data_IF_757913715710
#
_entry.id   IF_757913715710
#
_cell.length_a   1.000
_cell.length_b   1.000
_cell.length_c   1.000
_cell.angle_alpha   90.00
_cell.angle_beta   90.00
_cell.angle_gamma   90.00
#
_symmetry.space_group_name_H-M   'P 1'
#
loop_
_entity.id
_entity.type
_entity.pdbx_description
1 polymer ?
#
# COMPACT_ATOMS: atom_id res chain seq x y z
N UNK A 1 23.90 16.22 31.15
CA UNK A 1 22.68 16.13 30.99
C UNK A 1 22.29 15.06 29.91
N UNK A 2 20.95 15.10 30.19
CA UNK A 2 20.69 13.30 29.40
C UNK A 2 19.87 13.72 28.04
N UNK A 3 20.07 13.52 27.05
CA UNK A 3 19.11 13.58 26.06
C UNK A 3 18.59 12.31 25.88
N UNK A 4 18.55 11.37 27.02
CA UNK A 4 18.18 9.98 26.58
C UNK A 4 17.05 10.36 27.12
N UNK A 5 16.09 10.76 28.03
CA UNK A 5 14.73 11.22 27.87
C UNK A 5 13.66 11.73 26.70
N UNK A 6 14.78 11.75 25.88
CA UNK A 6 13.83 12.42 25.09
C UNK A 6 13.95 11.21 23.63
N UNK A 7 12.81 10.73 23.58
CA UNK A 7 12.75 9.89 22.68
C UNK A 7 12.75 9.95 21.27
N UNK A 8 13.48 8.82 20.47
CA UNK A 8 13.22 9.68 19.06
C UNK A 8 12.45 9.27 17.95
N UNK A 9 12.57 9.88 17.06
CA UNK A 9 11.05 9.72 16.19
C UNK A 9 10.85 8.24 15.62
N UNK A 10 10.06 7.33 15.99
CA UNK A 10 9.88 6.30 15.35
C UNK A 10 9.96 6.49 13.56
N UNK A 11 11.03 5.20 12.85
CA UNK A 11 10.70 5.17 11.45
C UNK A 11 10.00 4.63 10.89
N UNK A 12 8.40 5.20 10.47
CA UNK A 12 7.49 4.50 10.25
C UNK A 12 7.15 3.64 8.92
N UNK A 13 8.22 4.98 8.18
CA UNK A 13 8.15 4.74 6.47
C UNK A 13 9.51 3.80 6.19
N UNK A 14 9.89 3.24 5.16
CA UNK A 14 11.33 2.82 4.79
C UNK A 14 11.36 2.22 3.09
N UNK A 15 12.41 2.12 2.45
CA UNK A 15 12.19 1.75 1.31
C UNK A 15 13.80 1.13 1.51
N UNK A 16 13.44 -0.08 0.87
CA UNK A 16 14.02 -1.60 1.37
C UNK A 16 14.18 -1.67 0.06
N UNK A 17 15.57 -2.04 -0.43
CA UNK A 17 15.29 -3.38 -1.96
C UNK A 17 15.16 -4.48 -0.98
N UNK A 18 14.00 -5.16 -1.81
CA UNK A 18 13.69 -6.87 -1.82
C UNK A 18 12.11 -6.58 -1.06
N UNK A 19 12.11 -5.00 -0.90
CA UNK A 19 10.43 -5.28 0.12
C UNK A 19 9.99 -4.50 -0.52
N UNK A 20 8.58 -5.04 -1.00
CA UNK A 20 7.74 -4.00 -1.88
C UNK A 20 8.32 -3.22 -3.18
N UNK A 21 9.49 -4.10 -4.03
CA UNK A 21 9.88 -3.99 -5.09
C UNK A 21 10.52 -2.32 -4.79
N UNK A 22 11.23 -2.03 -3.32
CA UNK A 22 12.04 -0.88 -3.05
C UNK A 22 11.21 0.39 -2.90
N UNK A 23 9.30 0.33 -3.19
CA UNK A 23 8.81 1.13 -2.96
C UNK A 23 8.73 1.88 -1.82
N UNK A 24 8.00 2.98 -1.33
CA UNK A 24 7.81 3.34 0.24
C UNK A 24 7.02 2.34 0.53
N UNK A 25 7.49 2.20 1.93
CA UNK A 25 6.38 0.91 2.60
C UNK A 25 6.29 0.98 4.16
N UNK A 26 5.66 0.54 5.10
CA UNK A 26 5.50 0.92 6.26
C UNK A 26 6.53 -0.41 7.17
N UNK A 27 7.26 0.23 7.62
CA UNK A 27 8.82 -0.43 8.31
C UNK A 27 8.33 -1.72 8.94
N UNK A 28 8.85 -2.83 8.69
CA UNK A 28 8.65 -4.33 9.27
C UNK A 28 7.25 -4.84 8.52
N UNK A 29 6.76 -4.24 7.68
CA UNK A 29 5.47 -4.83 6.91
C UNK A 29 6.01 -4.54 5.48
N UNK A 30 4.53 -5.33 4.47
CA UNK A 30 4.88 -5.19 3.08
C UNK A 30 3.76 -4.31 2.78
N UNK A 31 3.14 -3.60 3.65
CA UNK A 31 2.17 -2.42 3.17
C UNK A 31 2.80 -0.89 2.76
N UNK A 32 2.74 -1.04 1.68
CA UNK A 32 3.32 0.00 0.36
C UNK A 32 2.46 1.60 1.20
N UNK A 33 3.24 2.31 1.23
CA UNK A 33 2.48 4.13 1.48
C UNK A 33 1.20 4.39 0.69
N UNK A 34 1.26 3.63 -0.37
CA UNK A 34 0.37 3.97 -1.49
C UNK A 34 -0.66 3.05 -1.11
N UNK A 35 -0.68 2.24 -0.20
CA UNK A 35 -2.25 1.46 -0.05
C UNK A 35 -2.07 1.70 0.84
N UNK A 36 -2.01 2.86 1.76
CA UNK A 36 -2.64 3.24 2.68
C UNK A 36 -3.63 4.70 1.65
N UNK A 37 -2.50 5.39 1.27
CA UNK A 37 -3.18 6.54 0.81
C UNK A 37 -4.51 5.94 -0.24
N UNK A 38 -4.39 5.26 -1.12
CA UNK A 38 -5.51 4.89 -1.78
C UNK A 38 -6.61 4.72 -0.85
N UNK A 39 -6.70 3.68 0.07
CA UNK A 39 -7.60 4.01 1.05
C UNK A 39 -7.89 5.16 1.47
N UNK A 40 -7.25 5.92 1.63
CA UNK A 40 -7.62 7.33 2.22
C UNK A 40 -8.20 8.09 1.29
N UNK A 41 -7.74 8.28 -0.09
CA UNK A 41 -8.40 9.29 -1.01
C UNK A 41 -9.79 8.25 -1.66
N UNK A 42 -9.89 7.10 -1.21
CA UNK A 42 -11.49 6.59 -1.33
C UNK A 42 -12.27 7.13 -0.43
N UNK A 43 -11.98 7.49 0.67
CA UNK A 43 -12.90 8.59 2.00
C UNK A 43 -12.98 7.58 3.13
N UNK A 44 -11.49 6.16 3.25
CA UNK A 44 -11.74 6.19 4.39
C UNK A 44 -10.89 7.04 5.22
N UNK A 45 -11.46 7.01 6.77
CA UNK A 45 -10.78 7.74 7.71
C UNK A 45 -9.12 6.75 7.90
N UNK A 46 -8.58 7.23 9.02
CA UNK A 46 -7.61 6.52 9.17
C UNK A 46 -7.67 5.36 10.25
N UNK A 47 -8.79 5.85 11.15
CA UNK A 47 -9.46 4.22 11.77
C UNK A 47 -10.03 3.53 10.59
N UNK A 48 -10.66 3.72 10.04
CA UNK A 48 -11.35 2.94 8.99
C UNK A 48 -9.87 1.82 8.19
N UNK A 49 -8.92 2.44 8.05
CA UNK A 49 -7.82 1.97 7.48
C UNK A 49 -7.16 1.17 8.27
N UNK A 50 -7.28 1.21 9.67
CA UNK A 50 -6.78 0.07 10.64
C UNK A 50 -7.47 -1.21 10.00
N UNK A 51 -8.79 -0.80 9.73
CA UNK A 51 -9.65 -2.01 9.95
C UNK A 51 -9.38 -2.91 8.64
N UNK A 52 -8.53 -2.78 7.73
CA UNK A 52 -7.96 -2.92 6.57
C UNK A 52 -6.52 -3.50 6.85
N UNK A 53 -5.87 -2.90 7.62
CA UNK A 53 -4.49 -3.83 7.63
C UNK A 53 -4.75 -3.26 9.51
N UNK A 54 -5.15 -4.39 10.33
CA UNK A 54 -4.84 -4.41 11.87
C UNK A 54 -3.46 -4.28 12.18
N UNK A 55 -2.43 -5.16 11.39
CA UNK A 55 -1.21 -5.01 12.27
C UNK A 55 -0.35 -3.58 12.06
N UNK A 56 -1.15 -2.24 11.46
CA UNK A 56 -0.57 -1.50 11.56
C UNK A 56 -1.15 -0.21 13.06
N UNK A 57 -0.14 0.65 13.60
CA UNK A 57 -0.43 1.21 14.46
C UNK A 57 -1.34 2.67 13.89
N UNK A 58 -2.01 3.03 14.34
CA UNK A 58 -2.52 5.04 14.01
C UNK A 58 -1.38 5.69 13.78
N UNK A 59 -0.31 5.86 14.08
CA UNK A 59 1.06 6.37 13.98
C UNK A 59 1.35 5.90 12.40
N UNK A 60 1.53 4.65 12.71
CA UNK A 60 2.17 4.29 10.80
C UNK A 60 1.19 4.94 10.09
N UNK A 61 -0.25 5.15 10.15
CA UNK A 61 -1.07 5.60 9.26
C UNK A 61 -1.08 6.54 8.73
N UNK A 62 -0.86 7.40 9.85
CA UNK A 62 -0.72 9.24 9.45
C UNK A 62 0.97 9.56 9.15
N UNK A 63 1.86 8.94 9.49
CA UNK A 63 2.96 8.81 9.13
C UNK A 63 3.24 8.68 7.49
N UNK A 64 2.44 7.28 6.97
CA UNK A 64 2.39 6.99 5.54
C UNK A 64 1.48 8.21 4.46
N UNK A 65 0.70 8.27 5.36
CA UNK A 65 -0.30 9.90 4.71
C UNK A 65 0.67 10.85 4.74
N UNK A 66 1.04 11.05 5.44
CA UNK A 66 2.25 12.09 5.88
C UNK A 66 3.25 12.00 4.48
N UNK A 67 4.15 10.99 4.63
CA UNK A 67 5.00 10.70 3.37
C UNK A 67 4.52 10.74 1.95
N UNK A 68 2.81 10.50 1.85
CA UNK A 68 2.51 10.25 0.40
C UNK A 68 1.84 11.89 -0.01
N UNK A 69 1.83 12.66 0.84
CA UNK A 69 1.57 13.90 0.44
C UNK A 69 2.99 15.09 0.30
N UNK A 70 3.89 14.33 1.25
CA UNK A 70 5.69 15.16 0.75
C UNK A 70 6.22 14.58 -0.87
N UNK A 71 5.79 13.57 -1.07
CA UNK A 71 5.95 13.05 -2.33
C UNK A 71 5.03 12.21 -3.45
N UNK A 72 3.73 12.82 -3.32
CA UNK A 72 2.61 12.77 -4.25
C UNK A 72 2.68 12.31 -5.29
N UNK A 73 3.77 13.60 -5.82
CA UNK A 73 3.93 13.04 -7.79
C UNK A 73 4.59 11.80 -7.92
N UNK A 74 5.67 11.31 -7.36
CA UNK A 74 6.15 9.92 -7.60
C UNK A 74 5.44 9.21 -7.17
N UNK A 75 4.79 9.02 -6.20
CA UNK A 75 4.17 8.01 -5.37
C UNK A 75 3.08 7.56 -6.57
N UNK A 76 2.20 8.87 -6.79
CA UNK A 76 1.32 7.96 -8.08
C UNK A 76 1.35 8.36 -9.31
N UNK A 77 2.26 8.42 -9.73
CA UNK A 77 2.92 8.42 -11.00
C UNK A 77 3.75 6.42 -10.93
N UNK A 78 4.32 6.12 -10.04
CA UNK A 78 4.80 4.83 -9.53
C UNK A 78 3.61 3.73 -9.59
N UNK A 79 2.82 4.36 -8.95
CA UNK A 79 1.22 3.72 -8.36
C UNK A 79 0.70 3.56 -10.44
N UNK A 80 0.66 4.51 -11.19
CA UNK A 80 0.11 4.16 -12.62
C UNK A 80 1.08 3.75 -13.57
N UNK A 81 2.16 3.58 -12.66
CA UNK A 81 3.86 2.86 -14.11
C UNK A 81 2.74 1.24 -13.55
N UNK A 82 3.03 1.20 -12.57
CA UNK A 82 2.15 -0.54 -12.19
C UNK A 82 0.93 -0.90 -12.25
N UNK A 83 0.37 -0.30 -12.31
CA UNK A 83 -1.20 -0.15 -12.84
C UNK A 83 -0.94 -0.73 -14.62
N UNK A 84 -0.24 0.19 -15.25
CA UNK A 84 -0.49 0.12 -16.88
C UNK A 84 0.50 -1.57 -17.47
N UNK A 85 1.66 -1.61 -16.48
CA UNK A 85 2.32 -2.97 -16.42
C UNK A 85 1.73 -4.11 -15.92
N UNK A 86 1.15 -4.07 -14.80
CA UNK A 86 0.16 -5.37 -14.32
C UNK A 86 -1.39 -5.42 -15.69
N UNK A 87 -1.48 -4.46 -16.35
CA UNK A 87 -2.58 -4.51 -17.62
C UNK A 87 -2.22 -4.96 -19.05
N UNK A 88 -1.20 -4.79 -19.35
CA UNK A 88 -0.23 -5.22 -19.84
C UNK A 88 0.15 -6.55 -19.90
N UNK A 89 0.62 -6.82 -19.03
CA UNK A 89 0.93 -8.31 -18.53
C UNK A 89 -1.01 -9.38 -19.17
N UNK A 90 -2.07 -9.19 -18.18
CA UNK A 90 -2.97 -9.44 -18.09
C UNK A 90 -3.47 -9.63 -20.25
N UNK A 91 -3.23 -8.48 -20.69
CA UNK A 91 -3.52 -8.31 -22.11
C UNK A 91 -2.96 -9.73 -22.90
N UNK A 92 -1.49 -9.47 -22.52
CA UNK A 92 -0.78 -10.79 -23.25
C UNK A 92 -0.42 -12.11 -22.57
N UNK A 93 -0.47 -12.40 -21.07
CA UNK A 93 -0.76 -13.63 -20.85
C UNK A 93 -1.96 -13.55 -20.89
N UNK A 94 -3.20 -13.26 -20.50
CA UNK A 94 -4.39 -14.01 -20.37
C UNK A 94 -4.50 -13.40 -18.48
N UNK A 95 -6.03 -13.76 -17.90
CA UNK A 95 -5.81 -14.14 -16.47
C UNK A 95 -4.96 -14.97 -16.01
N UNK A 96 -4.70 -14.49 -15.27
CA UNK A 96 -3.91 -15.76 -14.16
C UNK A 96 -4.57 -17.01 -14.03
N UNK A 97 -3.95 -17.60 -12.65
CA UNK A 97 -4.70 -19.24 -12.77
C UNK A 97 -5.10 -18.54 -11.42
N UNK A 98 -5.08 -17.49 -10.38
CA UNK A 98 -5.77 -17.38 -9.58
C UNK A 98 -6.94 -16.16 -9.88
N UNK A 99 -7.40 -15.43 -11.14
CA UNK A 99 -8.00 -15.30 -11.45
C UNK A 99 -9.10 -15.53 -11.96
N UNK A 100 -8.46 -17.20 -12.80
CA UNK A 100 -9.77 -17.73 -13.57
C UNK A 100 -10.54 -18.85 -12.13
N UNK A 101 -9.75 -19.04 -11.44
CA UNK A 101 -10.12 -19.89 -10.02
C UNK A 101 -10.80 -19.14 -9.79
N UNK A 102 -10.97 -18.35 -9.13
CA UNK A 102 -12.01 -16.69 -8.92
C UNK A 102 -13.37 -16.82 -9.76
N UNK A 103 -12.81 -16.59 -11.09
CA UNK A 103 -14.15 -16.23 -12.05
C UNK A 103 -14.89 -17.72 -12.12
N UNK A 104 -14.28 -18.84 -12.21
CA UNK A 104 -15.17 -20.44 -12.62
C UNK A 104 -15.59 -20.32 -11.11
N UNK A 105 -15.28 -19.77 -9.38
CA UNK A 105 -16.31 -20.61 -8.65
C UNK A 105 -17.15 -19.28 -8.28
N UNK A 106 -17.11 -18.03 -9.31
CA UNK A 106 -17.95 -16.80 -9.03
C UNK A 106 -19.27 -17.33 -9.85
N UNK A 107 -19.01 -18.36 -10.84
CA UNK A 107 -19.38 -18.87 -11.85
C UNK A 107 -20.49 -17.70 -13.30
N UNK A 108 -21.24 -17.66 -13.60
CA UNK A 108 -21.84 -16.96 -14.42
C UNK A 108 -22.53 -16.13 -13.30
N UNK A 109 -23.31 -14.85 -13.84
CA UNK A 109 -23.92 -14.27 -13.06
C UNK A 109 -25.23 -14.58 -12.37
N UNK A 110 -26.05 -14.76 -11.47
CA UNK A 110 -26.84 -15.33 -10.88
C UNK A 110 -27.78 -14.49 -11.87
N UNK A 111 -29.39 -15.33 -12.47
CA UNK A 111 -30.46 -14.83 -12.58
C UNK A 111 -31.17 -14.35 -11.54
#
# INVERSE_FOLDING_TARGET
>A
MSTASVAQPKQHVSTTLGICGGKPCITGTRIRVWDVAALAQSGHSPDEILTHYPSLTLADVHAALAYYYDNREEIERTAAEDDRFAEDLRRKLGPGPLEQSLAEEAGPPRP
#
